data_IF_264335056340
#
_entry.id   IF_264335056340
#
_cell.length_a   1.000
_cell.length_b   1.000
_cell.length_c   1.000
_cell.angle_alpha   90.00
_cell.angle_beta   90.00
_cell.angle_gamma   90.00
#
_symmetry.space_group_name_H-M   'P 1'
#
loop_
_entity.id
_entity.type
_entity.pdbx_description
1 polymer ?
#
# COMPACT_ATOMS: atom_id res chain seq x y z
N UNK A 1 -49.14 21.21 32.60
CA UNK A 1 -47.75 20.99 32.82
C UNK A 1 -48.03 19.73 32.14
N UNK A 2 -46.73 19.96 30.91
CA UNK A 2 -45.36 20.62 31.15
C UNK A 2 -45.37 20.92 29.46
N UNK A 3 -44.53 21.72 29.25
CA UNK A 3 -44.77 22.68 27.54
C UNK A 3 -42.83 22.44 27.01
N UNK A 4 -42.65 22.41 26.01
CA UNK A 4 -41.63 22.47 25.43
C UNK A 4 -40.41 21.48 25.00
N UNK A 5 -39.72 20.91 24.09
CA UNK A 5 -39.63 21.93 22.71
C UNK A 5 -39.24 21.29 21.62
N UNK A 6 -39.12 21.87 20.54
CA UNK A 6 -38.90 21.43 18.87
C UNK A 6 -37.87 21.67 19.20
N UNK A 7 -36.66 20.79 18.46
CA UNK A 7 -35.29 20.98 18.40
C UNK A 7 -35.70 21.16 16.78
N UNK A 8 -35.66 22.00 16.03
CA UNK A 8 -35.71 22.43 14.99
C UNK A 8 -33.91 22.42 14.37
N UNK A 9 -33.43 21.17 13.64
CA UNK A 9 -32.05 20.90 12.83
C UNK A 9 -32.35 22.08 11.91
N UNK A 10 -31.57 23.21 12.26
CA UNK A 10 -30.69 23.92 11.46
C UNK A 10 -29.40 22.97 10.90
N UNK A 11 -29.45 22.59 10.08
CA UNK A 11 -27.88 22.25 9.78
C UNK A 11 -27.36 23.02 8.26
N UNK A 12 -26.86 23.83 9.14
CA UNK A 12 -25.86 24.97 8.09
C UNK A 12 -25.11 24.21 7.39
N UNK A 13 -24.57 24.77 5.80
CA UNK A 13 -24.19 24.15 4.88
C UNK A 13 -23.01 24.44 5.15
N UNK A 14 -22.43 23.34 5.51
CA UNK A 14 -20.56 23.19 5.49
C UNK A 14 -20.58 22.12 5.46
N UNK A 15 -19.81 20.86 4.29
CA UNK A 15 -19.80 19.53 4.36
C UNK A 15 -18.59 19.18 4.64
N UNK A 16 -18.43 19.02 6.59
CA UNK A 16 -16.95 18.56 7.24
C UNK A 16 -16.74 17.05 6.53
N UNK A 17 -16.00 16.60 5.59
CA UNK A 17 -15.92 15.33 5.69
C UNK A 17 -15.37 14.58 6.38
N UNK A 18 -15.59 13.50 6.80
CA UNK A 18 -14.72 12.34 7.65
C UNK A 18 -13.90 12.30 7.74
N UNK A 19 -12.82 12.95 8.68
CA UNK A 19 -11.25 12.73 8.58
C UNK A 19 -10.74 11.13 8.33
N UNK A 20 -10.52 11.07 7.51
CA UNK A 20 -9.67 9.88 7.56
C UNK A 20 -8.67 10.02 8.08
N UNK A 21 -8.85 8.63 9.22
CA UNK A 21 -7.17 8.95 10.37
C UNK A 21 -6.59 7.45 10.27
N UNK A 22 -5.87 6.87 9.34
CA UNK A 22 -5.18 5.56 9.33
C UNK A 22 -5.19 4.98 8.15
N UNK A 23 -5.41 3.78 7.97
CA UNK A 23 -5.39 2.91 6.41
C UNK A 23 -6.77 2.72 6.04
N UNK A 24 -7.00 3.01 4.77
CA UNK A 24 -8.14 3.27 3.86
C UNK A 24 -7.87 2.67 2.31
N UNK A 25 -8.69 1.99 1.75
CA UNK A 25 -8.82 1.71 0.37
C UNK A 25 -8.28 3.01 -0.55
N UNK A 26 -7.34 2.78 -1.11
CA UNK A 26 -6.86 3.91 -1.81
C UNK A 26 -7.99 4.75 -3.03
N UNK A 27 -8.13 5.89 -3.50
CA UNK A 27 -9.34 6.10 -4.11
C UNK A 27 -8.01 7.09 -4.98
N UNK A 28 -8.88 7.34 -6.45
CA UNK A 28 -8.19 8.15 -7.80
C UNK A 28 -7.33 9.30 -6.96
N UNK A 29 -7.66 10.38 -5.80
CA UNK A 29 -6.89 11.31 -5.28
C UNK A 29 -6.21 10.66 -4.53
N UNK A 30 -5.45 9.98 -4.30
CA UNK A 30 -3.83 9.03 -3.50
C UNK A 30 -3.26 8.93 -4.93
N UNK A 31 -3.62 9.25 -6.50
CA UNK A 31 -2.87 8.44 -7.37
C UNK A 31 -1.30 8.98 -7.71
N UNK A 32 -1.19 10.30 -7.47
CA UNK A 32 -0.63 11.23 -7.47
C UNK A 32 0.96 11.14 -6.11
N UNK A 33 -0.04 10.72 -5.03
CA UNK A 33 1.05 10.79 -3.77
C UNK A 33 1.45 9.22 -4.21
N UNK A 34 0.44 8.16 -4.60
CA UNK A 34 1.14 6.68 -4.23
C UNK A 34 2.37 6.62 -5.62
N UNK A 35 2.29 7.09 -6.69
CA UNK A 35 3.32 7.99 -8.10
C UNK A 35 4.83 8.10 -7.37
N UNK A 36 4.53 9.38 -6.52
CA UNK A 36 5.56 10.19 -6.10
C UNK A 36 6.16 9.55 -5.11
N UNK A 37 5.68 8.62 -3.96
CA UNK A 37 6.08 7.87 -3.33
C UNK A 37 7.37 6.74 -3.87
N UNK A 38 6.64 6.24 -5.25
CA UNK A 38 7.49 5.24 -5.95
C UNK A 38 8.38 5.90 -6.71
N UNK A 39 7.98 7.20 -6.94
CA UNK A 39 9.25 7.41 -8.10
C UNK A 39 10.33 8.23 -7.13
N UNK A 40 10.06 8.95 -5.69
CA UNK A 40 11.08 9.06 -4.74
C UNK A 40 12.04 7.35 -3.92
N UNK A 41 11.23 6.54 -3.61
CA UNK A 41 11.57 4.73 -3.22
C UNK A 41 12.73 4.59 -4.69
N UNK A 42 12.46 4.64 -5.89
CA UNK A 42 13.36 4.49 -7.05
C UNK A 42 14.12 5.13 -7.11
N UNK A 43 14.41 6.51 -6.49
CA UNK A 43 15.67 7.17 -6.44
C UNK A 43 16.73 6.84 -5.11
N UNK A 44 15.84 6.67 -3.95
CA UNK A 44 16.38 6.16 -3.29
C UNK A 44 16.97 4.56 -2.74
N UNK A 45 17.10 4.03 -4.09
CA UNK A 45 17.16 2.87 -4.57
C UNK A 45 16.30 1.60 -3.90
N UNK A 46 14.99 1.87 -3.71
CA UNK A 46 14.21 1.08 -3.07
C UNK A 46 13.39 0.46 -3.84
N UNK A 47 12.93 0.89 -5.06
CA UNK A 47 12.36 0.24 -6.09
C UNK A 47 13.41 0.15 -7.22
N UNK A 48 12.58 -0.08 -8.77
CA UNK A 48 13.09 -0.44 -9.53
C UNK A 48 13.94 1.15 -10.43
N UNK A 49 14.94 1.27 -10.46
CA UNK A 49 15.57 2.39 -11.39
C UNK A 49 14.54 2.75 -12.79
N UNK A 50 14.59 1.76 -13.72
CA UNK A 50 13.31 1.87 -14.82
C UNK A 50 12.01 2.59 -14.53
N UNK A 51 11.83 2.92 -13.20
CA UNK A 51 10.82 3.74 -13.08
C UNK A 51 11.55 4.97 -13.13
N UNK A 52 12.35 5.62 -12.95
CA UNK A 52 12.23 6.66 -13.37
C UNK A 52 12.67 7.47 -14.76
N UNK A 53 12.29 6.39 -15.56
CA UNK A 53 11.85 6.55 -16.99
C UNK A 53 10.49 7.03 -17.63
N UNK A 54 10.55 8.14 -18.59
CA UNK A 54 9.44 8.64 -19.08
C UNK A 54 8.37 7.67 -19.44
N UNK A 55 8.70 6.81 -20.60
CA UNK A 55 7.41 5.94 -20.90
C UNK A 55 7.21 4.82 -19.67
N UNK A 56 8.21 4.23 -18.77
CA UNK A 56 7.59 3.59 -17.73
C UNK A 56 6.73 4.32 -16.99
N UNK A 57 7.01 5.42 -16.23
CA UNK A 57 6.17 6.26 -15.70
C UNK A 57 5.01 6.19 -15.99
N UNK A 58 4.76 6.81 -17.72
CA UNK A 58 3.19 6.55 -18.03
C UNK A 58 2.53 5.68 -17.93
N UNK A 59 3.32 3.66 -17.81
CA UNK A 59 2.40 2.51 -17.68
C UNK A 59 2.20 2.52 -16.27
N UNK A 60 3.33 3.26 -15.54
CA UNK A 60 3.02 3.08 -14.00
C UNK A 60 1.85 3.59 -13.39
N UNK A 61 1.81 4.84 -13.61
CA UNK A 61 0.12 5.73 -13.74
C UNK A 61 -0.89 5.13 -13.79
N UNK A 62 -0.83 4.52 -15.03
CA UNK A 62 -2.30 3.67 -15.79
C UNK A 62 -2.28 2.37 -14.64
N UNK A 63 -0.87 2.13 -14.33
CA UNK A 63 -1.27 0.79 -13.50
C UNK A 63 -1.67 0.97 -12.36
N UNK A 64 -1.08 2.28 -11.59
CA UNK A 64 -1.57 2.45 -10.15
C UNK A 64 -3.65 2.80 -10.61
N UNK A 65 -3.84 3.58 -11.48
CA UNK A 65 -5.15 3.76 -12.10
C UNK A 65 -6.41 2.66 -12.03
N UNK A 66 -5.58 2.07 -12.88
CA UNK A 66 -6.21 0.81 -13.17
C UNK A 66 -6.81 -0.40 -12.09
N UNK A 67 -5.78 -0.43 -11.11
CA UNK A 67 -5.85 -1.13 -9.73
C UNK A 67 -6.48 -0.37 -8.77
N UNK A 68 -6.87 0.64 -8.79
CA UNK A 68 -7.68 1.48 -7.74
C UNK A 68 -8.90 1.37 -8.74
N UNK A 69 -9.13 2.16 -10.25
CA UNK A 69 -10.74 1.64 -10.16
C UNK A 69 -11.30 0.21 -10.26
N UNK A 70 -9.93 -1.11 -10.71
CA UNK A 70 -11.24 -2.54 -11.16
C UNK A 70 -11.00 -3.35 -10.07
N UNK A 71 -9.86 -2.41 -9.27
CA UNK A 71 -9.38 -3.74 -8.53
C UNK A 71 -8.22 -5.10 -9.14
N UNK A 72 -7.83 -4.54 -10.43
CA UNK A 72 -7.18 -5.14 -10.59
C UNK A 72 -5.73 -4.88 -10.96
N UNK A 73 -4.76 -5.50 -11.15
CA UNK A 73 -3.10 -5.02 -11.53
C UNK A 73 -3.05 -5.78 -12.79
N UNK A 74 -2.54 -5.07 -13.68
CA UNK A 74 -2.11 -5.60 -15.57
C UNK A 74 -0.27 -6.55 -14.84
N UNK A 75 -0.23 -7.50 -15.53
CA UNK A 75 1.18 -7.81 -15.08
C UNK A 75 2.29 -7.41 -16.50
N UNK A 76 3.52 -7.66 -15.94
CA UNK A 76 4.39 -7.41 -17.21
C UNK A 76 4.13 -9.18 -18.55
N UNK A 77 3.60 -10.05 -17.76
CA UNK A 77 3.14 -11.12 -18.52
C UNK A 77 1.61 -11.00 -19.52
N UNK A 78 0.87 -9.95 -19.49
CA UNK A 78 -0.22 -9.11 -19.82
C UNK A 78 -1.77 -9.72 -19.16
N UNK A 79 -1.60 -10.69 -18.29
CA UNK A 79 -2.11 -11.00 -17.11
C UNK A 79 -2.50 -10.45 -16.62
N UNK A 80 -3.70 -10.13 -16.31
CA UNK A 80 -4.65 -9.14 -14.61
C UNK A 80 -3.96 -10.25 -13.82
N UNK A 81 -3.86 -9.57 -12.17
CA UNK A 81 -4.53 -10.19 -11.02
C UNK A 81 -5.52 -9.23 -10.36
N UNK A 82 -5.99 -9.78 -9.44
CA UNK A 82 -6.71 -9.23 -8.06
C UNK A 82 -5.91 -7.98 -7.48
N UNK A 83 -6.06 -7.11 -6.83
CA UNK A 83 -4.94 -5.69 -6.95
C UNK A 83 -5.92 -4.86 -6.07
N UNK A 84 -4.81 -4.88 -4.50
CA UNK A 84 -5.24 -4.04 -3.49
C UNK A 84 -4.61 -2.93 -3.16
N UNK A 85 -4.98 -1.47 -2.88
CA UNK A 85 -4.21 -0.31 -2.74
C UNK A 85 -4.62 0.11 -1.28
N UNK A 86 -3.89 0.43 -0.56
CA UNK A 86 -4.01 1.20 0.73
C UNK A 86 -3.30 2.39 0.91
N UNK A 87 -4.02 3.38 1.22
CA UNK A 87 -2.97 4.32 1.80
C UNK A 87 -3.59 4.72 3.63
N UNK A 88 -2.15 5.58 3.82
CA UNK A 88 -2.37 5.70 5.25
C UNK A 88 -2.56 6.87 4.95
N UNK A 89 -3.72 8.03 6.33
CA UNK A 89 -3.80 8.98 6.26
C UNK A 89 -3.80 9.39 7.46
N UNK A 90 -2.80 10.54 8.25
CA UNK A 90 -2.72 10.76 9.62
C UNK A 90 -2.47 12.75 9.18
N UNK A 91 -3.15 13.01 10.37
CA UNK A 91 -3.25 14.71 10.64
C UNK A 91 -4.08 15.60 9.30
N UNK A 92 -4.31 14.96 8.20
CA UNK A 92 -4.40 15.72 7.09
C UNK A 92 -3.57 15.54 5.64
N UNK A 93 -2.37 14.63 6.24
CA UNK A 93 -1.76 14.17 4.96
C UNK A 93 -1.61 12.86 4.84
N UNK A 94 -1.18 12.15 3.50
CA UNK A 94 -1.21 11.04 3.21
C UNK A 94 0.62 10.73 3.64
N UNK A 95 0.53 9.14 4.11
CA UNK A 95 1.73 9.13 5.34
C UNK A 95 2.44 7.57 4.75
N UNK A 96 1.35 7.16 4.09
CA UNK A 96 2.45 5.81 3.52
C UNK A 96 1.00 5.30 2.53
N UNK A 97 1.65 3.91 1.89
CA UNK A 97 0.72 3.21 0.77
C UNK A 97 0.93 1.58 0.94
N UNK A 98 0.03 0.90 0.48
CA UNK A 98 1.24 -0.54 0.07
C UNK A 98 -0.12 -0.92 -0.68
N UNK A 99 0.66 -2.01 -1.56
CA UNK A 99 0.07 -2.26 -2.86
C UNK A 99 0.17 -3.81 -2.74
N UNK A 100 -1.03 -4.45 -2.62
CA UNK A 100 -1.28 -5.98 -1.89
C UNK A 100 -1.71 -6.46 -3.75
N UNK A 101 -1.30 -8.10 -4.64
CA UNK A 101 -1.83 -8.35 -5.55
C UNK A 101 -1.92 -9.84 -4.90
N UNK A 102 -2.65 -10.48 -5.58
CA UNK A 102 -2.82 -12.19 -5.65
C UNK A 102 -2.55 -12.99 -6.73
N UNK A 103 -1.09 -13.31 -7.32
CA UNK A 103 -1.01 -13.95 -8.04
C UNK A 103 -1.56 -15.21 -8.67
N UNK A 104 -2.02 -15.88 -7.57
CA UNK A 104 -2.53 -17.13 -7.97
C UNK A 104 -3.44 -17.18 -6.71
N UNK A 105 -4.08 -18.17 -6.62
CA UNK A 105 -5.53 -18.65 -5.46
C UNK A 105 -4.40 -19.09 -3.94
N UNK A 106 -4.67 -18.37 -3.19
CA UNK A 106 -3.61 -17.80 -1.65
C UNK A 106 -2.31 -17.54 -1.98
N UNK A 107 -2.03 -17.07 -2.88
CA UNK A 107 -0.91 -16.82 -2.83
C UNK A 107 -0.44 -15.02 -3.14
N UNK A 108 -0.67 -14.37 -2.38
CA UNK A 108 0.01 -13.01 -2.15
C UNK A 108 0.99 -12.50 -1.89
N UNK A 109 1.14 -11.22 -2.99
CA UNK A 109 2.51 -10.55 -2.99
C UNK A 109 2.30 -9.19 -2.31
N UNK A 110 3.15 -8.53 -1.43
CA UNK A 110 2.95 -7.30 -1.03
C UNK A 110 3.81 -6.70 -2.10
N UNK A 111 3.41 -6.01 -2.86
CA UNK A 111 3.78 -5.84 -4.34
C UNK A 111 5.00 -4.64 -4.33
N UNK A 112 4.25 -3.24 -3.97
CA UNK A 112 5.02 -2.20 -3.31
C UNK A 112 4.25 -1.81 -1.89
N UNK A 113 5.23 -1.30 -1.15
CA UNK A 113 5.09 -0.31 0.33
C UNK A 113 6.05 0.43 0.29
N UNK A 114 5.38 1.82 0.86
CA UNK A 114 6.18 3.01 1.40
C UNK A 114 5.96 3.16 2.34
N UNK A 115 6.55 4.17 3.42
CA UNK A 115 6.16 5.55 4.27
C UNK A 115 6.86 6.64 3.97
N UNK A 116 6.49 7.76 4.02
CA UNK A 116 6.72 8.92 3.63
C UNK A 116 8.11 9.33 4.84
N UNK A 117 9.16 10.08 4.20
CA UNK A 117 10.42 9.60 5.52
C UNK A 117 9.99 10.64 6.84
N UNK A 118 9.15 11.61 6.60
CA UNK A 118 8.55 12.27 8.01
C UNK A 118 7.80 11.67 9.16
N UNK A 119 7.45 10.80 8.66
CA UNK A 119 6.53 9.59 9.16
C UNK A 119 7.14 8.32 9.64
N UNK A 120 8.22 7.98 9.48
CA UNK A 120 8.87 7.05 9.81
C UNK A 120 9.40 6.98 10.98
N UNK A 121 9.50 5.83 11.69
CA UNK A 121 9.73 5.50 13.11
C UNK A 121 8.26 5.64 14.21
N UNK A 122 7.11 6.37 13.38
CA UNK A 122 5.94 6.58 14.10
C UNK A 122 4.97 5.13 14.41
N UNK A 123 5.60 3.85 13.62
CA UNK A 123 4.59 2.37 13.84
C UNK A 123 3.99 1.88 12.69
N UNK A 124 4.11 3.21 11.67
CA UNK A 124 2.78 2.87 10.34
C UNK A 124 3.14 2.31 9.74
N UNK A 125 4.66 1.40 9.54
CA UNK A 125 4.59 0.11 8.74
C UNK A 125 4.80 -0.84 9.46
N UNK A 126 4.46 -0.73 10.44
CA UNK A 126 3.86 -2.12 11.94
C UNK A 126 2.49 -2.08 11.13
N UNK A 127 1.49 -1.09 11.31
CA UNK A 127 0.53 -1.42 11.37
C UNK A 127 0.14 -1.31 9.91
N UNK A 128 1.11 -1.45 8.96
CA UNK A 128 0.49 -1.92 7.22
C UNK A 128 0.86 -3.13 7.39
N UNK A 129 2.00 -3.69 7.99
CA UNK A 129 1.92 -5.37 8.29
C UNK A 129 0.88 -5.85 8.98
N UNK A 130 0.43 -5.81 9.96
CA UNK A 130 -0.45 -6.16 10.88
C UNK A 130 -1.63 -6.20 9.70
N UNK A 131 -1.81 -5.39 9.12
CA UNK A 131 -3.67 -4.71 8.16
C UNK A 131 -3.56 -6.04 6.84
N UNK A 132 -2.08 -5.66 6.92
CA UNK A 132 -2.18 -7.08 5.53
C UNK A 132 -2.34 -8.78 6.06
N UNK A 133 -1.83 -8.59 7.12
CA UNK A 133 -2.37 -10.00 7.92
C UNK A 133 -3.56 -10.43 8.11
N UNK A 134 -4.45 -8.90 8.27
CA UNK A 134 -5.62 -9.24 8.77
C UNK A 134 -6.41 -9.43 7.92
N UNK A 135 -5.90 -9.32 6.32
CA UNK A 135 -6.96 -9.47 5.38
C UNK A 135 -6.68 -10.60 4.36
N UNK A 136 -5.61 -11.08 4.43
CA UNK A 136 -5.18 -11.85 3.79
C UNK A 136 -5.90 -13.45 4.56
N UNK A 137 -6.39 -14.04 4.04
CA UNK A 137 -7.35 -15.68 4.40
C UNK A 137 -6.14 -16.43 4.99
N UNK A 138 -6.48 -17.04 6.21
CA UNK A 138 -5.65 -18.17 7.02
C UNK A 138 -5.20 -18.93 6.19
N UNK A 139 -3.97 -19.89 5.83
CA UNK A 139 -3.57 -20.56 5.16
C UNK A 139 -3.01 -20.12 3.94
N UNK A 140 -2.87 -19.03 3.61
CA UNK A 140 -2.27 -19.08 2.22
C UNK A 140 -0.96 -18.19 2.96
N UNK A 141 -0.14 -17.86 1.45
CA UNK A 141 0.92 -17.37 1.47
C UNK A 141 1.51 -15.70 0.79
N UNK A 142 2.09 -15.53 1.79
CA UNK A 142 2.74 -14.01 1.87
C UNK A 142 3.93 -14.14 1.20
N UNK A 143 4.15 -13.08 0.43
CA UNK A 143 5.58 -13.00 -0.06
C UNK A 143 6.02 -11.51 -0.57
N UNK A 144 7.76 -11.04 -0.55
CA UNK A 144 7.81 -10.08 -0.89
C UNK A 144 9.27 -10.12 -1.46
N UNK A 145 9.29 -8.85 -2.40
CA UNK A 145 10.73 -8.84 -2.92
C UNK A 145 11.10 -7.46 -2.48
N UNK A 146 12.44 -7.50 -1.72
CA UNK A 146 12.95 -6.21 -1.39
C UNK A 146 13.80 -6.13 -2.28
N UNK A 147 14.76 -5.07 -2.23
CA UNK A 147 16.55 -4.33 -3.09
C UNK A 147 16.86 -4.83 -1.68
N UNK A 148 17.98 -5.06 -2.31
CA UNK A 148 18.95 -5.42 -1.15
C UNK A 148 19.34 -4.09 0.18
N UNK A 149 19.23 -2.80 -0.53
CA UNK A 149 19.29 -1.68 -0.06
C UNK A 149 18.16 -1.70 1.07
N UNK A 150 16.86 -2.23 1.31
CA UNK A 150 15.82 -1.55 1.83
C UNK A 150 16.11 -3.13 3.39
N UNK A 151 16.87 -2.56 4.27
CA UNK A 151 17.58 -3.09 4.91
C UNK A 151 16.56 -2.97 6.48
N UNK A 152 15.57 -2.19 6.61
CA UNK A 152 14.54 -1.84 7.68
C UNK A 152 13.64 -2.68 7.62
N UNK A 153 12.63 -2.81 5.84
CA UNK A 153 11.63 -3.25 5.60
C UNK A 153 12.48 -4.81 5.66
N UNK A 154 13.16 -5.38 5.12
CA UNK A 154 14.04 -6.47 5.72
C UNK A 154 13.82 -6.83 7.09
N UNK A 155 14.41 -6.36 8.29
CA UNK A 155 14.35 -6.34 9.07
C UNK A 155 12.74 -6.18 9.75
N UNK A 156 11.55 -5.68 9.28
CA UNK A 156 10.22 -5.69 9.71
C UNK A 156 9.81 -6.55 8.99
N UNK A 157 10.13 -7.22 7.90
CA UNK A 157 9.45 -8.41 7.59
C UNK A 157 9.59 -9.88 8.11
N UNK A 158 11.15 -9.70 8.98
CA UNK A 158 11.53 -10.52 9.21
C UNK A 158 10.94 -10.80 11.23
N UNK A 159 10.84 -9.62 11.56
CA UNK A 159 10.37 -9.78 13.12
C UNK A 159 8.80 -9.75 12.70
N UNK A 160 7.90 -10.09 11.66
CA UNK A 160 6.90 -10.11 11.24
C UNK A 160 6.35 -11.76 10.96
N UNK A 161 7.63 -12.68 10.98
CA UNK A 161 7.87 -13.66 10.39
C UNK A 161 8.07 -14.59 9.41
N UNK A 162 8.26 -13.23 8.24
CA UNK A 162 8.78 -13.49 6.89
C UNK A 162 10.40 -14.61 7.19
N UNK A 163 10.49 -15.60 6.29
CA UNK A 163 11.73 -16.34 6.02
C UNK A 163 12.18 -15.94 4.73
N UNK A 164 13.55 -16.06 4.31
CA UNK A 164 14.32 -16.08 3.36
C UNK A 164 13.85 -17.27 2.28
N UNK A 165 13.59 -16.91 1.40
CA UNK A 165 12.94 -18.39 -0.13
C UNK A 165 13.94 -18.95 -0.24
N UNK A 166 14.52 -19.71 -1.04
CA UNK A 166 15.80 -20.74 -1.39
C UNK A 166 16.40 -19.72 -2.66
N UNK A 167 15.33 -19.48 -3.65
CA UNK A 167 15.43 -18.65 -4.79
C UNK A 167 15.54 -17.29 -4.48
N UNK A 168 17.06 -16.74 -4.62
CA UNK A 168 16.87 -15.11 -4.50
C UNK A 168 17.00 -14.56 -5.75
N UNK A 169 16.66 -13.48 -5.86
CA UNK A 169 16.85 -12.43 -6.88
C UNK A 169 18.73 -11.96 -7.26
N UNK A 170 19.11 -11.43 -8.13
CA UNK A 170 20.64 -10.90 -8.11
C UNK A 170 20.57 -9.77 -7.18
N UNK A 171 19.35 -9.00 -6.99
CA UNK A 171 19.27 -7.77 -6.75
C UNK A 171 18.13 -7.27 -5.50
N UNK A 172 17.72 -8.81 -5.55
CA UNK A 172 16.59 -8.26 -4.38
C UNK A 172 16.76 -9.71 -3.55
N UNK A 173 15.87 -9.30 -2.57
CA UNK A 173 15.99 -10.48 -1.29
C UNK A 173 14.36 -10.99 -1.56
N UNK A 174 14.39 -12.19 -1.33
CA UNK A 174 12.81 -12.62 -1.68
C UNK A 174 12.58 -13.33 -0.38
N UNK A 175 11.47 -13.06 0.31
CA UNK A 175 10.87 -13.65 1.50
C UNK A 175 9.52 -14.23 1.18
N UNK A 176 9.23 -14.67 2.04
CA UNK A 176 7.90 -15.51 2.17
C UNK A 176 7.13 -15.60 3.83
N UNK A 177 6.08 -16.02 3.98
CA UNK A 177 5.53 -16.27 5.63
C UNK A 177 4.25 -17.02 4.79
N UNK A 178 3.78 -18.21 5.47
CA UNK A 178 2.76 -18.94 5.64
C UNK A 178 1.78 -17.94 6.77
N UNK A 179 0.21 -17.45 6.92
CA UNK A 179 -0.94 -17.32 7.60
C UNK A 179 -1.06 -18.74 8.35
#
# INVERSE_FOLDING_TARGET
MGNKEKFEERVDGSGFGVSKTGLYPAELADIDFIFDSIQRGAHEGYFSSDLLFPIIQLGLHKQISDSITTGYSPTHRGCQVPSWFYVSFDAGERTAFYWLTEEKTNLFELYKVAVEPSFRNMGIGKSILRHVNDRIPSGSKIKARLYRSSTIMLKMLVADGFTRDLKQGKTTIHLSKRL
#
